data_IF_915920802227
#
_entry.id   IF_915920802227
#
_cell.length_a   1.000
_cell.length_b   1.000
_cell.length_c   1.000
_cell.angle_alpha   90.00
_cell.angle_beta   90.00
_cell.angle_gamma   90.00
#
_symmetry.space_group_name_H-M   'P 1'
#
loop_
_entity.id
_entity.type
_entity.pdbx_description
1 polymer ?
#
# COMPACT_ATOMS: atom_id res chain seq x y z
N UNK A 1 -20.66 -0.90 21.92
CA UNK A 1 -19.40 -2.05 20.96
C UNK A 1 -18.28 -0.67 20.03
N UNK A 2 -17.55 -0.60 20.85
CA UNK A 2 -16.43 0.67 20.17
C UNK A 2 -16.46 -0.06 18.64
N UNK A 3 -17.06 0.53 17.25
CA UNK A 3 -16.40 0.31 16.38
C UNK A 3 -15.43 0.43 15.57
N UNK A 4 -14.44 -0.55 16.01
CA UNK A 4 -13.14 -0.18 16.03
C UNK A 4 -12.71 -0.17 14.68
N UNK A 5 -12.19 0.18 13.88
CA UNK A 5 -11.71 -0.11 12.44
C UNK A 5 -10.94 -0.85 12.62
N UNK A 6 -11.33 -2.28 11.70
CA UNK A 6 -10.46 -3.67 11.91
C UNK A 6 -9.62 -3.09 10.30
N UNK A 7 -7.98 -3.28 10.65
CA UNK A 7 -6.97 -3.11 9.14
C UNK A 7 -6.87 -3.84 8.62
N UNK A 8 -7.11 -5.42 9.51
CA UNK A 8 -6.71 -6.37 8.95
C UNK A 8 -8.09 -7.09 7.75
N UNK A 9 -8.88 -6.81 8.68
CA UNK A 9 -10.52 -7.01 7.55
C UNK A 9 -10.23 -6.17 6.59
N UNK A 10 -10.03 -4.81 6.63
CA UNK A 10 -10.06 -3.95 5.73
C UNK A 10 -8.55 -4.26 4.30
N UNK A 11 -7.72 -5.29 5.03
CA UNK A 11 -6.49 -5.08 3.60
C UNK A 11 -6.87 -6.06 3.17
N UNK A 12 -7.97 -7.61 4.02
CA UNK A 12 -8.21 -8.78 3.27
C UNK A 12 -9.19 -8.00 2.35
N UNK A 13 -10.23 -7.55 2.01
CA UNK A 13 -11.52 -6.72 1.28
C UNK A 13 -10.35 -5.99 0.45
N UNK A 14 -9.39 -5.39 0.43
CA UNK A 14 -8.63 -4.52 -0.38
C UNK A 14 -7.55 -5.16 -1.33
N UNK A 15 -6.89 -6.10 -0.26
CA UNK A 15 -6.24 -7.52 -1.61
C UNK A 15 -7.20 -7.90 -2.23
N UNK A 16 -8.48 -8.63 -2.48
CA UNK A 16 -9.45 -9.13 -3.45
C UNK A 16 -9.48 -8.44 -4.50
N UNK A 17 -9.15 -7.21 -4.88
CA UNK A 17 -9.19 -6.29 -5.55
C UNK A 17 -8.20 -5.69 -6.03
N UNK A 18 -7.46 -6.53 -7.26
CA UNK A 18 -6.71 -5.72 -7.72
C UNK A 18 -7.13 -4.86 -8.14
N UNK A 19 -7.72 -4.32 -9.56
CA UNK A 19 -8.23 -3.40 -9.82
C UNK A 19 -7.92 -2.12 -9.06
N UNK A 20 -7.47 -2.06 -7.84
CA UNK A 20 -7.65 -0.85 -6.63
C UNK A 20 -6.27 -0.96 -6.43
N UNK A 21 -5.42 -1.82 -6.33
CA UNK A 21 -4.16 -1.79 -6.06
C UNK A 21 -2.83 -2.30 -6.61
N UNK A 22 -3.22 -2.82 -7.96
CA UNK A 22 -2.21 -3.84 -8.52
C UNK A 22 -2.39 -2.84 -9.87
N UNK A 23 -1.14 -1.88 -10.06
CA UNK A 23 -0.93 -1.14 -11.56
C UNK A 23 -0.95 -2.33 -12.72
N UNK A 24 -0.40 -3.31 -12.85
CA UNK A 24 0.07 -4.65 -13.56
C UNK A 24 -2.02 -4.76 -14.52
N UNK A 25 -2.44 -4.92 -13.72
CA UNK A 25 -3.85 -5.16 -13.49
C UNK A 25 -4.45 -4.31 -14.44
N UNK A 26 -5.27 -5.18 -15.72
CA UNK A 26 -5.81 -4.70 -16.92
C UNK A 26 -6.97 -4.07 -16.71
N UNK A 27 -8.00 -4.13 -15.10
CA UNK A 27 -9.17 -3.36 -14.78
C UNK A 27 -8.74 -2.33 -13.87
N UNK A 28 -7.44 -1.74 -13.62
CA UNK A 28 -6.97 -0.80 -12.83
C UNK A 28 -6.98 0.46 -13.31
N UNK A 29 -7.12 0.28 -15.00
CA UNK A 29 -7.62 1.74 -15.49
C UNK A 29 -8.71 1.78 -15.99
N UNK A 30 -9.90 0.69 -16.04
CA UNK A 30 -10.83 0.81 -16.05
C UNK A 30 -12.05 1.51 -15.02
N UNK A 31 -12.75 2.79 -15.06
CA UNK A 31 -12.72 3.50 -13.58
C UNK A 31 -14.69 2.29 -13.10
N UNK A 32 -15.08 2.03 -13.96
CA UNK A 32 -16.64 1.53 -13.41
C UNK A 32 -15.92 -0.08 -12.74
N UNK A 33 -14.82 -0.64 -13.00
CA UNK A 33 -14.00 -1.63 -11.98
C UNK A 33 -14.17 -1.56 -10.64
N UNK A 34 -12.99 -0.11 -10.69
CA UNK A 34 -12.61 0.57 -9.44
C UNK A 34 -13.82 1.00 -8.53
N UNK A 35 -14.79 1.71 -9.19
CA UNK A 35 -16.03 2.02 -9.02
C UNK A 35 -16.86 0.88 -7.72
N UNK A 36 -16.91 -0.21 -8.82
CA UNK A 36 -17.70 -1.40 -8.28
C UNK A 36 -17.18 -1.87 -7.22
N UNK A 37 -16.18 -2.18 -7.31
CA UNK A 37 -15.08 -2.67 -5.84
C UNK A 37 -14.97 -1.75 -4.74
N UNK A 38 -14.67 -0.41 -5.20
CA UNK A 38 -14.97 0.57 -3.68
C UNK A 38 -16.44 0.68 -3.35
N UNK A 39 -17.44 0.41 -3.59
CA UNK A 39 -18.70 -0.02 -3.14
C UNK A 39 -18.35 -1.34 -2.43
N UNK A 40 -18.47 -2.20 -3.12
CA UNK A 40 -18.03 -3.89 -2.21
C UNK A 40 -17.52 -3.57 -0.74
N UNK A 41 -16.29 -2.70 -0.85
CA UNK A 41 -15.40 -2.68 0.07
C UNK A 41 -15.87 -1.59 1.22
N UNK A 42 -16.56 -0.54 0.64
CA UNK A 42 -16.95 0.45 1.24
C UNK A 42 -18.41 -0.02 2.30
N UNK A 43 -18.90 -1.19 1.74
CA UNK A 43 -19.85 -1.70 3.07
C UNK A 43 -19.58 -2.42 3.73
N UNK A 44 -18.87 -2.99 3.61
CA UNK A 44 -17.86 -4.31 4.65
C UNK A 44 -17.03 -3.18 5.59
N UNK A 45 -16.69 -2.28 5.28
CA UNK A 45 -15.52 -1.44 6.10
C UNK A 45 -15.78 -0.42 7.18
N UNK A 46 -17.47 -0.19 7.04
CA UNK A 46 -18.12 1.04 7.70
C UNK A 46 -17.53 2.67 7.63
N UNK A 47 -16.59 2.30 6.41
CA UNK A 47 -16.13 4.04 6.75
C UNK A 47 -16.85 5.19 6.13
N UNK A 48 -18.50 4.98 5.85
CA UNK A 48 -19.07 5.87 5.61
C UNK A 48 -19.89 6.32 4.53
N UNK A 49 -18.65 6.68 3.72
CA UNK A 49 -18.67 7.18 2.52
C UNK A 49 -17.58 6.89 1.52
N UNK A 50 -17.59 6.59 -0.03
CA UNK A 50 -16.54 6.50 -0.42
C UNK A 50 -15.87 7.14 -0.52
N UNK A 51 -15.52 8.66 -0.63
CA UNK A 51 -14.41 9.50 -0.24
C UNK A 51 -13.56 9.38 0.86
N UNK A 52 -14.28 8.59 2.41
CA UNK A 52 -13.38 8.12 3.25
C UNK A 52 -12.72 6.83 3.12
N UNK A 53 -13.34 6.00 2.29
CA UNK A 53 -12.39 5.21 1.55
C UNK A 53 -11.17 4.73 1.05
N UNK A 54 -11.43 6.08 -0.25
CA UNK A 54 -10.14 6.20 -0.76
C UNK A 54 -9.22 6.93 -0.17
N UNK A 55 -9.33 8.14 1.02
CA UNK A 55 -8.57 8.49 1.80
C UNK A 55 -7.95 7.55 2.63
N UNK A 56 -8.51 6.14 3.02
CA UNK A 56 -8.16 5.46 4.03
C UNK A 56 -7.05 4.61 3.21
N UNK A 57 -7.69 3.88 1.59
CA UNK A 57 -6.53 3.73 1.10
C UNK A 57 -5.69 4.20 0.62
N UNK A 58 -5.39 5.55 0.26
CA UNK A 58 -4.43 6.64 0.03
C UNK A 58 -3.32 6.37 1.52
N UNK A 59 -3.75 6.79 2.67
CA UNK A 59 -3.09 6.85 3.31
C UNK A 59 -2.72 5.15 3.95
N UNK A 60 -3.17 3.92 3.97
CA UNK A 60 -2.77 3.05 3.79
C UNK A 60 -1.23 2.82 2.91
N UNK A 61 -1.84 3.09 1.86
CA UNK A 61 -0.10 3.24 0.80
C UNK A 61 0.90 4.40 0.95
N UNK A 62 0.41 5.48 1.05
CA UNK A 62 1.72 6.62 1.48
C UNK A 62 2.49 5.84 2.53
N UNK A 63 1.51 5.46 3.96
CA UNK A 63 2.56 4.58 4.97
C UNK A 63 3.30 3.85 4.49
N UNK A 64 2.89 2.42 3.84
CA UNK A 64 3.65 1.26 3.33
C UNK A 64 4.53 2.14 2.72
N UNK A 65 4.73 2.59 1.50
CA UNK A 65 5.64 3.31 0.48
C UNK A 65 7.04 4.02 1.56
N UNK A 66 6.53 4.66 2.42
CA UNK A 66 7.53 5.43 3.30
C UNK A 66 8.05 4.35 4.10
N UNK A 67 7.24 2.88 4.78
CA UNK A 67 8.16 2.42 5.42
C UNK A 67 9.45 1.18 4.77
N UNK A 68 9.00 1.07 2.96
CA UNK A 68 9.40 0.51 2.20
C UNK A 68 10.72 1.39 2.04
N UNK A 69 10.37 2.72 1.80
CA UNK A 69 11.63 3.56 1.68
C UNK A 69 12.59 3.47 2.57
N UNK A 70 12.40 3.35 3.99
CA UNK A 70 13.07 3.49 5.26
C UNK A 70 13.85 2.20 5.19
N UNK A 71 13.06 1.02 4.95
CA UNK A 71 14.04 -0.09 4.83
C UNK A 71 15.06 -0.12 3.17
N UNK A 72 14.78 0.38 1.87
CA UNK A 72 15.55 0.31 1.05
C UNK A 72 16.92 1.16 1.64
N UNK A 73 16.27 2.42 2.31
CA UNK A 73 17.51 3.48 2.69
C UNK A 73 18.84 3.05 3.63
N UNK A 74 18.18 2.02 4.61
CA UNK A 74 18.62 1.33 5.41
C UNK A 74 20.01 -0.03 5.15
N UNK A 75 19.43 -0.57 4.12
CA UNK A 75 19.51 -1.31 2.85
C UNK A 75 20.54 -0.89 2.22
N UNK A 76 20.88 0.41 1.68
CA UNK A 76 21.71 0.97 0.72
C UNK A 76 22.86 2.05 1.56
N UNK A 77 23.17 2.71 2.26
CA UNK A 77 23.98 3.06 3.65
C UNK A 77 24.95 1.88 4.23
N UNK A 78 25.65 1.17 3.21
CA UNK A 78 26.28 0.22 3.28
C UNK A 78 27.64 0.82 4.38
N UNK A 79 27.46 0.47 5.74
CA UNK A 79 28.50 1.05 6.36
C UNK A 79 28.22 0.26 7.94
N UNK A 80 28.77 -1.17 8.16
CA UNK A 80 28.58 -2.18 8.81
C UNK A 80 27.62 -2.96 9.34
N UNK A 81 27.57 -4.01 9.36
CA UNK A 81 26.26 -5.08 9.69
C UNK A 81 25.16 -4.62 11.04
N UNK A 82 24.71 -3.81 11.29
CA UNK A 82 24.09 -3.41 12.80
C UNK A 82 22.69 -2.93 12.70
N UNK A 83 21.60 -2.52 11.14
CA UNK A 83 20.32 -2.18 11.98
C UNK A 83 19.75 -1.70 10.63
N UNK A 84 19.32 -3.31 9.86
CA UNK A 84 18.21 -2.76 9.26
C UNK A 84 16.67 -2.71 9.78
N UNK A 85 16.33 -1.10 8.95
CA UNK A 85 15.05 -1.08 9.60
C UNK A 85 14.01 -2.06 9.87
N UNK A 86 13.17 -2.26 10.47
CA UNK A 86 12.25 -3.14 10.76
C UNK A 86 10.84 -1.98 10.80
N UNK A 87 10.17 -2.43 10.04
CA UNK A 87 8.73 -1.58 10.53
C UNK A 87 7.95 -2.22 11.79
N UNK A 88 7.50 -0.85 12.43
CA UNK A 88 6.56 -1.09 13.83
C UNK A 88 5.39 -1.45 13.57
N UNK A 89 4.57 -1.38 11.92
CA UNK A 89 3.39 -1.27 12.17
C UNK A 89 2.60 -2.71 11.55
N UNK A 90 2.03 -3.63 12.54
CA UNK A 90 1.40 -5.05 12.85
C UNK A 90 0.99 -5.11 11.59
N UNK A 91 0.37 -4.32 10.51
CA UNK A 91 -0.54 -4.58 9.49
C UNK A 91 0.45 -4.48 8.29
N UNK A 92 2.05 -4.35 8.58
CA UNK A 92 2.60 -3.85 7.72
C UNK A 92 3.03 -5.03 7.00
N UNK A 93 3.46 -6.28 7.38
CA UNK A 93 4.04 -7.72 6.90
C UNK A 93 2.44 -7.96 5.65
N UNK A 94 1.26 -7.67 6.36
CA UNK A 94 -0.01 -7.96 5.27
C UNK A 94 0.05 -7.43 4.25
N UNK A 95 -0.27 -6.17 4.37
CA UNK A 95 -0.16 -5.29 3.01
C UNK A 95 1.07 -5.85 2.77
N UNK A 96 2.29 -5.88 2.94
CA UNK A 96 3.58 -6.25 1.88
C UNK A 96 2.97 -7.43 0.96
N UNK A 97 2.72 -8.20 1.52
CA UNK A 97 2.51 -9.82 0.58
C UNK A 97 1.88 -9.65 -0.65
N UNK A 98 0.64 -8.55 -0.91
CA UNK A 98 0.75 -8.13 -2.25
C UNK A 98 1.18 -6.93 -2.50
N UNK A 99 1.35 -5.95 -1.92
CA UNK A 99 1.52 -4.68 -2.35
C UNK A 99 3.00 -4.27 -3.19
N UNK A 100 4.15 -5.04 -2.36
CA UNK A 100 5.42 -5.34 -3.29
C UNK A 100 5.58 -5.62 -4.66
N UNK A 101 4.25 -6.40 -5.19
CA UNK A 101 4.04 -6.49 -6.79
C UNK A 101 4.13 -5.53 -7.56
N UNK A 102 3.69 -4.48 -7.05
CA UNK A 102 4.09 -2.98 -7.71
C UNK A 102 5.10 -2.74 -7.72
N UNK A 103 6.35 -2.86 -7.00
CA UNK A 103 8.09 -2.40 -7.05
C UNK A 103 8.49 -3.54 -7.91
N UNK A 104 8.01 -4.54 -8.49
CA UNK A 104 8.54 -6.23 -8.89
C UNK A 104 8.89 -5.56 -10.23
N UNK A 105 8.73 -4.71 -11.42
CA UNK A 105 8.39 -3.89 -12.07
C UNK A 105 9.55 -2.86 -12.47
N UNK A 106 9.69 -1.77 -10.78
CA UNK A 106 10.21 -1.12 -11.19
C UNK A 106 11.89 -1.49 -11.21
N UNK A 107 12.33 -2.00 -12.60
CA UNK A 107 13.68 -1.94 -12.58
C UNK A 107 14.34 -0.73 -12.29
N UNK A 108 15.34 -0.47 -11.31
CA UNK A 108 15.86 1.33 -10.87
C UNK A 108 15.95 2.02 -12.08
N UNK A 109 15.13 3.02 -11.95
CA UNK A 109 15.54 4.28 -12.63
C UNK A 109 16.09 5.23 -11.94
N UNK A 110 17.63 5.79 -12.40
CA UNK A 110 18.90 6.56 -11.99
C UNK A 110 18.01 7.45 -11.32
N UNK A 111 19.18 7.46 -9.84
CA UNK A 111 18.92 8.77 -8.58
C UNK A 111 19.24 9.77 -9.83
N UNK A 112 19.35 10.65 -10.29
CA UNK A 112 19.69 12.05 -10.66
C UNK A 112 19.74 12.78 -8.97
N UNK A 113 21.10 12.05 -8.71
CA UNK A 113 21.60 12.92 -7.73
C UNK A 113 22.29 14.81 -8.49
N UNK A 114 21.08 15.69 -8.28
CA UNK A 114 21.50 17.04 -8.65
C UNK A 114 22.58 17.42 -7.83
N UNK A 115 23.69 17.44 -8.31
CA UNK A 115 24.63 18.17 -7.66
C UNK A 115 24.57 19.25 -8.83
N UNK A 116 24.77 20.70 -7.35
CA UNK A 116 24.94 21.67 -7.77
C UNK A 116 26.29 22.40 -5.95
#
# INVERSE_FOLDING_TARGET
MSDTFDIYKFLEDYQRFPCLWLKSDPDFKLRHKRDAAEEIILESSGLGTIKNLRLKIRSIRCTYNQEVTKINKSKSTGSGTANVYVPKLQWFEYADNFLKKNNDGVKQSETNLVSF
#
